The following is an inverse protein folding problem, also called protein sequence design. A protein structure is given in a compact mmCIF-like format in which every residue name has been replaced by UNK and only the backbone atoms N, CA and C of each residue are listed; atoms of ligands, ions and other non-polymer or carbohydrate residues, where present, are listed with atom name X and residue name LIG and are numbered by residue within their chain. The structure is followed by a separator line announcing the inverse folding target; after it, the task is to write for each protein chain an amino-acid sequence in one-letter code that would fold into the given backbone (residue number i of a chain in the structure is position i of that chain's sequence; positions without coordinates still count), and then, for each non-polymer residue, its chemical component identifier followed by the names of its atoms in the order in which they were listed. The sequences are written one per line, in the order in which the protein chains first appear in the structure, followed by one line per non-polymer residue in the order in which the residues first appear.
data_IF_293560496838
#
_entry.id   IF_293560496838
#
_cell.length_a   1.000
_cell.length_b   1.000
_cell.length_c   1.000
_cell.angle_alpha   90.00
_cell.angle_beta   90.00
_cell.angle_gamma   90.00
#
_symmetry.space_group_name_H-M   'P 1'
#
loop_
_entity.id
_entity.type
_entity.pdbx_description
1 polymer ?
#
# COMPACT_ATOMS: atom_id res chain seq x y z
N UNK A 1 32.91 -1.62 28.48
CA UNK A 1 33.20 -3.44 28.32
C UNK A 1 31.52 -3.33 27.17
N UNK A 2 31.70 -4.32 26.70
CA UNK A 2 30.52 -5.03 25.63
C UNK A 2 29.04 -5.00 26.36
N UNK A 3 28.11 -4.21 25.78
CA UNK A 3 27.76 -4.97 25.00
C UNK A 3 27.15 -3.94 23.71
N UNK A 4 28.00 -3.92 22.40
CA UNK A 4 27.59 -4.67 21.28
C UNK A 4 26.59 -6.10 21.04
N UNK A 5 25.13 -5.88 20.96
CA UNK A 5 24.90 -6.72 20.13
C UNK A 5 23.18 -5.85 19.93
N UNK A 6 23.20 -5.22 18.64
CA UNK A 6 22.07 -5.73 17.63
C UNK A 6 22.16 -4.92 16.41
N UNK A 7 23.12 -5.44 15.78
CA UNK A 7 22.76 -4.98 14.38
C UNK A 7 21.81 -6.19 14.29
N UNK A 8 20.53 -5.24 14.03
CA UNK A 8 19.12 -5.83 13.51
C UNK A 8 19.55 -6.04 11.91
N UNK A 9 20.36 -7.26 11.46
CA UNK A 9 20.57 -7.76 10.23
C UNK A 9 19.07 -8.48 10.20
N UNK A 10 18.22 -7.79 9.91
CA UNK A 10 16.62 -7.73 9.04
C UNK A 10 17.17 -8.42 7.35
N UNK A 11 17.59 -9.59 7.30
CA UNK A 11 17.29 -10.39 6.52
C UNK A 11 16.21 -11.48 6.57
N UNK A 12 15.38 -12.09 6.55
CA UNK A 12 14.73 -13.07 6.40
C UNK A 12 13.49 -12.10 5.49
N UNK A 13 13.13 -12.90 3.96
CA UNK A 13 12.24 -13.57 3.40
C UNK A 13 10.98 -13.15 4.62
N UNK A 14 10.16 -12.05 4.64
CA UNK A 14 8.89 -12.27 4.89
C UNK A 14 8.24 -11.19 4.65
N UNK A 15 7.80 -10.57 3.78
CA UNK A 15 7.68 -9.15 3.18
C UNK A 15 6.70 -8.16 4.52
N UNK A 16 7.28 -8.02 5.61
CA UNK A 16 6.69 -6.94 6.23
C UNK A 16 5.29 -6.07 5.53
N UNK A 17 4.33 -6.52 6.26
CA UNK A 17 3.68 -5.47 5.35
C UNK A 17 2.96 -3.55 4.83
N UNK A 18 4.01 -3.51 5.82
CA UNK A 18 4.85 -2.10 6.04
C UNK A 18 5.52 -1.89 4.10
N UNK A 19 6.02 -2.93 3.69
CA UNK A 19 7.51 -3.05 3.02
C UNK A 19 6.49 -3.27 1.09
N UNK A 20 5.38 -3.82 1.33
CA UNK A 20 4.39 -3.57 0.25
C UNK A 20 4.33 -2.72 -0.76
N UNK A 21 4.92 -2.54 -1.92
CA UNK A 21 4.66 -0.86 -2.69
C UNK A 21 3.15 -0.90 -3.26
N UNK A 22 2.07 -0.08 -2.80
CA UNK A 22 0.82 0.05 -4.02
C UNK A 22 0.68 0.72 -4.75
N UNK A 23 0.73 0.40 -6.00
CA UNK A 23 0.77 0.96 -7.34
C UNK A 23 -0.75 1.85 -7.39
N UNK A 24 -0.68 2.34 -8.47
CA UNK A 24 -1.82 2.68 -8.95
C UNK A 24 -2.68 1.65 -9.83
N UNK A 25 -2.65 0.66 -10.30
CA UNK A 25 -2.40 -0.21 -11.06
C UNK A 25 -3.32 -0.89 -9.54
N UNK A 26 -2.72 -1.43 -8.41
CA UNK A 26 -3.48 -2.18 -7.70
C UNK A 26 -4.78 -1.13 -7.13
N UNK A 27 -5.05 0.39 -7.47
CA UNK A 27 -5.93 0.90 -7.07
C UNK A 27 -6.96 1.15 -7.97
N UNK A 28 -6.51 0.70 -9.59
CA UNK A 28 -7.70 0.37 -10.82
C UNK A 28 -8.10 -0.99 -10.66
N UNK A 29 -7.61 -1.71 -9.95
CA UNK A 29 -7.84 -3.13 -10.04
C UNK A 29 -8.37 -3.37 -8.91
N UNK A 30 -8.58 -3.21 -7.70
CA UNK A 30 -9.18 -3.41 -6.39
C UNK A 30 -10.31 -3.90 -6.46
N UNK A 31 -11.58 -4.75 -6.14
CA UNK A 31 -12.57 -4.91 -6.45
C UNK A 31 -13.21 -3.54 -5.51
N UNK A 32 -13.84 -2.51 -5.76
CA UNK A 32 -14.83 -2.02 -5.26
C UNK A 32 -16.22 -2.18 -4.55
N UNK A 33 -17.02 -1.80 -4.04
CA UNK A 33 -17.95 -2.33 -3.46
C UNK A 33 -19.12 -1.65 -4.37
N UNK A 34 -19.27 -0.94 -5.54
CA UNK A 34 -19.87 -0.85 -6.50
C UNK A 34 -20.16 -1.32 -8.08
N UNK A 35 -21.00 -1.19 -9.30
CA UNK A 35 -20.84 -1.84 -10.37
C UNK A 35 -19.30 -1.63 -10.85
N UNK A 36 -18.33 -1.35 -10.72
CA UNK A 36 -17.34 -1.12 -11.85
C UNK A 36 -15.97 -1.15 -10.52
N UNK A 37 -14.80 -2.15 -11.09
CA UNK A 37 -13.68 -2.71 -10.01
C UNK A 37 -12.71 -1.36 -10.29
N UNK A 38 -11.82 -0.84 -9.07
CA UNK A 38 -10.65 0.12 -8.71
C UNK A 38 -11.62 0.94 -8.33
N UNK A 39 -10.65 1.70 -7.48
CA UNK A 39 -10.97 3.11 -6.73
C UNK A 39 -11.18 4.05 -7.97
N UNK A 40 -12.40 5.21 -8.13
CA UNK A 40 -11.67 6.45 -8.80
C UNK A 40 -10.79 7.38 -8.10
N UNK A 41 -9.71 7.90 -9.22
CA UNK A 41 -9.05 9.22 -8.80
C UNK A 41 -9.49 10.15 -7.77
N UNK A 42 -10.76 10.38 -7.66
CA UNK A 42 -11.70 11.57 -6.64
C UNK A 42 -11.22 10.71 -5.58
N UNK A 43 -11.91 9.90 -5.16
CA UNK A 43 -12.22 9.10 -4.16
C UNK A 43 -10.89 8.65 -2.94
N UNK A 44 -9.77 8.06 -4.02
CA UNK A 44 -8.31 8.12 -3.85
C UNK A 44 -7.51 9.44 -3.22
N UNK A 45 -8.02 10.28 -3.93
CA UNK A 45 -7.36 11.33 -3.69
C UNK A 45 -8.32 12.40 -2.57
N UNK A 46 -9.34 12.48 -2.11
CA UNK A 46 -10.02 12.78 -0.89
C UNK A 46 -9.87 11.75 0.27
N UNK A 47 -9.31 10.55 0.21
CA UNK A 47 -8.96 9.78 1.11
C UNK A 47 -7.21 10.17 1.49
N UNK A 48 -6.75 10.45 0.79
CA UNK A 48 -4.84 11.35 0.50
C UNK A 48 -5.29 12.47 1.55
N UNK A 49 -5.95 13.13 1.03
CA UNK A 49 -6.07 14.98 1.65
C UNK A 49 -6.88 14.33 3.16
N UNK A 50 -7.53 13.43 3.28
CA UNK A 50 -8.15 13.20 4.56
C UNK A 50 -6.84 13.00 5.48
N UNK A 51 -6.19 12.32 5.03
CA UNK A 51 -5.14 11.73 5.97
C UNK A 51 -3.64 12.30 5.93
N UNK A 52 -3.65 13.39 5.05
CA UNK A 52 -2.57 14.16 4.85
C UNK A 52 -1.31 13.77 3.85
N UNK A 53 -2.03 12.77 3.46
CA UNK A 53 -0.91 12.07 2.14
C UNK A 53 -1.17 13.06 0.88
N UNK A 54 0.26 13.46 -0.20
CA UNK A 54 0.24 13.81 -1.13
C UNK A 54 0.17 13.05 -2.01
N UNK A 55 -1.24 13.07 -2.94
CA UNK A 55 -1.87 12.52 -4.33
C UNK A 55 -0.56 12.58 -5.18
N UNK A 56 -0.01 14.24 -5.72
CA UNK A 56 0.31 14.21 -6.49
C UNK A 56 1.83 13.60 -6.32
N UNK A 57 2.73 13.61 -5.24
CA UNK A 57 3.92 12.48 -4.90
C UNK A 57 3.32 11.24 -5.19
N UNK A 58 2.55 10.50 -4.79
CA UNK A 58 2.26 9.17 -4.56
C UNK A 58 2.04 8.50 -6.38
N UNK A 59 1.47 9.70 -7.65
CA UNK A 59 1.26 9.28 -8.42
C UNK A 59 2.62 9.75 -9.27
N UNK A 60 3.36 10.96 -8.63
CA UNK A 60 4.62 10.98 -9.61
C UNK A 60 5.36 9.62 -8.85
N UNK A 61 5.22 9.06 -7.93
CA UNK A 61 6.26 7.72 -7.50
C UNK A 61 5.78 6.53 -8.04
N UNK A 62 4.88 6.44 -8.69
CA UNK A 62 3.64 6.02 -9.05
C UNK A 62 2.89 5.14 -8.28
N UNK A 63 2.78 4.65 -7.03
CA UNK A 63 2.64 4.22 -5.91
C UNK A 63 2.68 4.86 -4.36
N UNK A 64 2.28 4.42 -3.80
CA UNK A 64 2.71 4.24 -2.06
C UNK A 64 3.10 3.48 -1.70
N UNK A 65 3.89 3.44 0.04
CA UNK A 65 4.57 2.09 0.64
C UNK A 65 3.01 1.50 1.44
N UNK A 66 2.86 0.43 1.74
CA UNK A 66 1.92 -0.16 2.00
C UNK A 66 1.25 0.31 3.67
N UNK A 67 3.04 0.11 4.25
CA UNK A 67 2.97 1.28 5.82
C UNK A 67 2.39 2.39 6.37
N UNK A 68 2.50 3.38 5.03
CA UNK A 68 1.58 3.92 5.38
C UNK A 68 0.03 4.13 5.00
N UNK A 69 -0.45 3.33 4.42
CA UNK A 69 -1.53 2.94 4.14
C UNK A 69 -2.84 2.47 5.26
N UNK A 70 -1.70 1.77 5.99
CA UNK A 70 -1.92 0.73 7.27
C UNK A 70 -1.77 1.73 8.45
N UNK A 71 -0.81 2.14 8.56
CA UNK A 71 -1.17 3.44 9.21
C UNK A 71 -2.27 4.30 9.62
N UNK A 72 -3.37 4.87 8.62
CA UNK A 72 -4.20 5.07 8.87
C UNK A 72 -5.45 4.84 9.32
N UNK A 73 -5.77 3.54 8.95
CA UNK A 73 -6.34 2.56 9.80
C UNK A 73 -7.80 2.52 8.82
N UNK A 74 -7.36 3.21 8.10
CA UNK A 74 -9.07 3.45 7.34
C UNK A 74 -9.75 2.38 6.54
N UNK A 75 -10.93 1.82 6.22
CA UNK A 75 -11.28 0.38 6.06
C UNK A 75 -10.64 0.55 4.32
N UNK A 76 -10.73 1.53 3.63
CA UNK A 76 -10.62 1.57 1.85
C UNK A 76 -8.63 1.30 2.13
N UNK A 77 -8.09 2.00 3.22
CA UNK A 77 -6.94 1.61 2.61
C UNK A 77 -6.44 0.50 3.12
N UNK A 78 -6.94 -0.06 3.81
CA UNK A 78 -7.00 -1.85 4.42
C UNK A 78 -6.92 -2.62 3.30
N UNK A 79 -8.15 -2.32 2.62
CA UNK A 79 -8.78 -3.40 1.94
C UNK A 79 -7.93 -3.13 0.22
N UNK A 80 -7.05 -1.80 0.07
CA UNK A 80 -6.56 -1.68 -1.12
C UNK A 80 -5.26 -2.18 -0.82
N UNK A 81 -4.42 -2.19 0.23
CA UNK A 81 -3.12 -3.33 0.50
C UNK A 81 -3.01 -4.81 0.85
N UNK A 82 -4.51 -5.12 1.19
CA UNK A 82 -5.03 -6.28 1.20
C UNK A 82 -4.74 -7.11 -0.32
N UNK A 83 -5.84 -6.16 -1.16
CA UNK A 83 -5.62 -6.38 -2.54
C UNK A 83 -4.16 -6.43 -3.25
N UNK A 84 -3.34 -5.38 -3.20
CA UNK A 84 -2.32 -5.68 -3.74
C UNK A 84 -1.15 -6.66 -3.18
N UNK A 85 -1.85 -7.17 -1.63
CA UNK A 85 -0.84 -8.24 -1.11
C UNK A 85 -1.41 -9.71 -2.24
N UNK A 86 -2.46 -9.64 -2.25
CA UNK A 86 -2.90 -10.70 -3.37
C UNK A 86 -2.59 -10.52 -4.45
N UNK A 87 -2.21 -9.77 -5.07
CA UNK A 87 -1.86 -9.78 -6.33
C UNK A 87 -0.24 -9.99 -6.63
N UNK A 88 0.20 -9.65 -5.80
CA UNK A 88 1.72 -9.97 -5.54
C UNK A 88 2.11 -11.48 -5.18
N UNK A 89 1.54 -12.08 -4.08
CA UNK A 89 1.58 -13.04 -3.94
C UNK A 89 1.01 -14.12 -5.11
N UNK A 90 0.18 -13.84 -6.21
CA UNK A 90 -0.81 -14.65 -7.18
C UNK A 90 0.10 -14.45 -8.41
N UNK A 91 1.47 -13.71 -8.50
CA UNK A 91 2.33 -13.14 -9.13
C UNK A 91 1.85 -12.88 -10.78
N UNK A 92 0.40 -12.41 -10.53
CA UNK A 92 -0.23 -11.71 -11.54
C UNK A 92 0.58 -10.48 -11.82
N UNK A 93 1.79 -9.85 -11.83
CA UNK A 93 2.37 -8.93 -12.43
C UNK A 93 2.09 -9.03 -13.94
N UNK A 94 1.62 -8.24 -14.40
CA UNK A 94 1.87 -8.12 -16.28
C UNK A 94 2.95 -6.72 -16.59
#
# INVERSE_FOLDING_TARGET
MMDDLTDVTVTSDGAEPGELFVTLEHLHSVPAWGSRPGYCHRGARALCAHYGLDWTEIVRAGGIPAGVLLATGDALALHLVEHARKEVTDGHGR
#
